data_IF_263784618992
#
_entry.id   IF_263784618992
#
_cell.length_a   1.000
_cell.length_b   1.000
_cell.length_c   1.000
_cell.angle_alpha   90.00
_cell.angle_beta   90.00
_cell.angle_gamma   90.00
#
_symmetry.space_group_name_H-M   'P 1'
#
loop_
_entity.id
_entity.type
_entity.pdbx_description
1 polymer ?
#
# COMPACT_ATOMS: atom_id res chain seq x y z
N UNK A 1 9.39 -16.23 -40.23
CA UNK A 1 11.01 -16.06 -40.29
C UNK A 1 10.93 -15.80 -39.08
N UNK A 2 12.21 -16.74 -38.06
CA UNK A 2 12.40 -16.81 -37.16
C UNK A 2 13.60 -15.66 -36.66
N UNK A 3 13.74 -14.97 -35.63
CA UNK A 3 15.01 -14.48 -35.63
C UNK A 3 16.06 -15.26 -35.17
N UNK A 4 16.99 -14.36 -35.63
CA UNK A 4 18.46 -15.20 -36.09
C UNK A 4 19.20 -15.76 -34.15
N UNK A 5 19.77 -16.88 -34.01
CA UNK A 5 19.63 -17.30 -32.26
C UNK A 5 20.82 -16.89 -32.00
N UNK A 6 20.84 -15.87 -30.63
CA UNK A 6 21.76 -15.31 -30.09
C UNK A 6 23.57 -15.95 -30.37
N UNK A 7 24.14 -15.34 -31.02
CA UNK A 7 25.45 -16.14 -31.01
C UNK A 7 26.27 -15.91 -29.66
N UNK A 8 26.25 -16.98 -28.45
CA UNK A 8 27.25 -17.11 -27.71
C UNK A 8 28.43 -16.43 -27.97
N UNK A 9 28.91 -15.53 -26.92
CA UNK A 9 30.33 -14.66 -26.84
C UNK A 9 31.29 -15.48 -26.50
N UNK A 10 31.41 -16.74 -26.50
CA UNK A 10 32.49 -17.85 -26.52
C UNK A 10 33.43 -18.34 -27.59
N UNK A 11 33.13 -17.90 -29.16
CA UNK A 11 33.63 -18.25 -30.33
C UNK A 11 34.14 -17.30 -31.54
N UNK A 12 34.69 -16.26 -31.00
CA UNK A 12 35.15 -15.50 -31.91
C UNK A 12 36.40 -14.46 -31.33
N UNK A 13 37.54 -14.88 -31.87
CA UNK A 13 38.65 -14.06 -31.54
C UNK A 13 38.83 -12.57 -30.89
N UNK A 14 39.08 -11.60 -30.40
CA UNK A 14 38.75 -10.46 -30.31
C UNK A 14 39.62 -9.86 -30.64
N UNK A 15 40.98 -10.29 -30.54
CA UNK A 15 41.97 -9.67 -31.19
C UNK A 15 42.15 -9.76 -32.80
N UNK A 16 40.88 -10.41 -33.48
CA UNK A 16 41.05 -10.47 -34.98
C UNK A 16 40.80 -9.20 -35.48
N UNK A 17 39.73 -8.77 -34.74
CA UNK A 17 39.46 -7.26 -35.56
C UNK A 17 39.77 -5.98 -35.62
N UNK A 18 39.99 -5.54 -36.84
CA UNK A 18 40.41 -3.95 -36.43
C UNK A 18 39.17 -3.13 -36.40
N UNK A 19 38.73 -2.37 -35.60
CA UNK A 19 38.00 -1.33 -35.31
C UNK A 19 37.85 0.18 -36.08
N UNK A 20 39.10 -0.05 -36.67
CA UNK A 20 39.56 0.93 -37.97
C UNK A 20 38.87 0.99 -39.29
N UNK A 21 38.04 -0.50 -39.92
CA UNK A 21 37.96 -0.65 -40.89
C UNK A 21 36.57 -0.79 -40.60
N UNK A 22 35.78 -0.68 -42.31
CA UNK A 22 34.02 0.28 -41.86
C UNK A 22 33.94 -1.74 -42.25
N UNK A 23 32.96 -2.20 -41.33
CA UNK A 23 32.33 -3.60 -41.80
C UNK A 23 31.63 -3.66 -43.06
N UNK A 24 32.12 -5.02 -43.71
CA UNK A 24 31.91 -4.89 -44.70
C UNK A 24 30.19 -6.19 -44.91
N UNK A 25 29.83 -6.43 -43.78
CA UNK A 25 28.24 -7.29 -43.62
C UNK A 25 27.70 -6.78 -42.20
N UNK A 26 26.65 -7.42 -41.61
CA UNK A 26 25.73 -7.04 -40.84
C UNK A 26 26.71 -7.86 -39.49
N UNK A 27 27.34 -9.27 -39.92
CA UNK A 27 27.68 -9.85 -38.58
C UNK A 27 28.91 -9.65 -38.22
N UNK A 28 29.53 -8.90 -39.70
CA UNK A 28 31.39 -8.63 -39.14
C UNK A 28 30.58 -6.68 -38.13
N UNK A 29 30.04 -5.90 -38.43
CA UNK A 29 29.08 -4.63 -37.70
C UNK A 29 29.30 -5.54 -36.22
N UNK A 30 28.34 -6.66 -35.63
CA UNK A 30 28.06 -6.82 -34.87
C UNK A 30 29.12 -7.64 -33.82
N UNK A 31 30.22 -7.82 -34.38
CA UNK A 31 31.57 -8.30 -33.80
C UNK A 31 32.54 -6.89 -33.35
N UNK A 32 32.27 -5.81 -34.20
CA UNK A 32 32.87 -4.43 -33.62
C UNK A 32 32.02 -3.80 -33.06
N UNK A 33 30.14 -3.62 -32.78
CA UNK A 33 30.09 -3.67 -31.51
C UNK A 33 30.01 -4.45 -30.41
N UNK A 34 30.72 -5.50 -30.32
CA UNK A 34 30.83 -6.27 -29.12
C UNK A 34 32.43 -5.51 -28.77
N UNK A 35 32.96 -5.55 -29.33
CA UNK A 35 34.41 -5.62 -29.41
C UNK A 35 35.09 -3.86 -28.70
N UNK A 36 33.67 -3.02 -29.53
CA UNK A 36 33.68 -1.66 -28.77
C UNK A 36 33.39 -1.27 -27.53
N UNK A 37 31.93 -2.33 -27.11
CA UNK A 37 31.27 -2.77 -25.60
C UNK A 37 32.37 -3.10 -24.35
N UNK A 38 33.45 -3.78 -24.99
CA UNK A 38 34.66 -4.01 -24.26
C UNK A 38 35.11 -3.14 -23.93
N UNK A 39 35.44 -2.11 -24.29
CA UNK A 39 36.62 -0.94 -24.36
C UNK A 39 35.33 0.03 -23.78
N UNK A 40 34.22 0.32 -23.53
CA UNK A 40 33.39 1.06 -22.50
C UNK A 40 33.03 0.53 -21.31
N UNK A 41 33.17 1.12 -20.03
CA UNK A 41 33.31 0.88 -18.79
C UNK A 41 31.34 0.16 -18.56
N UNK A 42 31.47 -0.73 -17.94
CA UNK A 42 30.31 -1.55 -17.82
C UNK A 42 29.10 -0.17 -17.20
N UNK A 43 29.40 0.01 -16.17
CA UNK A 43 28.67 1.60 -15.46
C UNK A 43 29.47 3.19 -15.59
N UNK A 44 28.56 3.98 -16.29
CA UNK A 44 28.85 5.24 -15.89
C UNK A 44 28.35 6.34 -14.67
N UNK A 45 28.86 6.88 -13.81
CA UNK A 45 28.44 7.29 -12.65
C UNK A 45 28.89 8.68 -13.23
N UNK A 46 27.71 9.77 -13.24
CA UNK A 46 28.21 11.41 -13.50
C UNK A 46 27.86 12.15 -12.42
N UNK A 47 28.79 12.63 -11.82
CA UNK A 47 28.79 14.03 -10.51
C UNK A 47 27.10 14.75 -11.29
N UNK A 48 26.31 14.73 -10.62
CA UNK A 48 25.50 15.83 -10.73
C UNK A 48 25.20 16.30 -9.61
N UNK A 49 25.22 17.56 -9.46
CA UNK A 49 25.06 18.41 -8.66
C UNK A 49 23.22 18.88 -7.83
N UNK A 50 23.16 17.89 -7.32
CA UNK A 50 21.07 18.08 -6.57
C UNK A 50 21.02 18.64 -5.44
N UNK A 51 21.82 19.54 -5.33
CA UNK A 51 21.77 19.72 -4.14
C UNK A 51 20.14 21.25 -3.49
N UNK A 52 19.82 21.45 -4.90
CA UNK A 52 18.98 22.65 -5.11
C UNK A 52 17.09 21.50 -4.88
N UNK A 53 17.43 19.97 -4.51
CA UNK A 53 16.22 19.17 -4.43
C UNK A 53 16.40 18.81 -2.73
N UNK A 54 17.09 19.03 -2.05
CA UNK A 54 17.36 18.37 -0.77
C UNK A 54 16.25 18.74 -0.17
N UNK A 55 15.70 20.32 -0.08
CA UNK A 55 14.62 21.27 0.65
C UNK A 55 13.45 20.17 0.54
N UNK A 56 13.02 19.61 -0.93
CA UNK A 56 11.91 19.43 -1.46
C UNK A 56 11.75 17.66 -1.42
N UNK A 57 11.71 17.59 -0.41
CA UNK A 57 11.64 15.69 -0.39
C UNK A 57 10.45 15.75 0.52
N UNK A 58 9.83 14.76 -0.34
CA UNK A 58 8.38 14.54 0.67
C UNK A 58 8.96 13.49 1.98
N UNK A 59 8.39 14.27 3.01
CA UNK A 59 8.81 13.64 4.33
C UNK A 59 8.40 12.26 4.68
N UNK A 60 9.26 11.46 4.43
CA UNK A 60 8.74 10.07 5.17
C UNK A 60 8.25 10.20 6.31
N UNK A 61 7.50 9.26 6.95
CA UNK A 61 6.63 9.06 8.19
C UNK A 61 6.97 8.97 8.98
N UNK A 62 8.19 8.31 9.41
CA UNK A 62 8.66 7.88 10.62
C UNK A 62 9.70 9.20 11.00
N UNK A 63 10.08 9.96 10.05
CA UNK A 63 10.70 11.41 10.38
C UNK A 63 10.03 11.91 10.85
N UNK A 64 8.70 12.13 10.58
CA UNK A 64 7.94 12.89 10.69
C UNK A 64 7.51 12.55 12.28
N UNK A 65 7.40 11.24 12.64
CA UNK A 65 7.17 10.47 13.83
C UNK A 65 8.03 10.96 14.79
N UNK A 66 9.55 11.29 14.46
CA UNK A 66 10.64 12.17 15.70
C UNK A 66 10.03 13.08 15.89
N UNK A 67 9.90 14.04 15.41
CA UNK A 67 9.42 15.68 15.41
C UNK A 67 8.22 15.64 16.52
N UNK A 68 7.66 14.59 16.71
CA UNK A 68 6.10 14.39 18.24
C UNK A 68 7.21 13.21 18.72
N UNK A 69 7.65 13.64 19.90
CA UNK A 69 7.93 13.05 20.57
C UNK A 69 6.95 12.66 21.62
N UNK A 70 6.63 10.94 21.94
CA UNK A 70 5.88 10.15 22.33
C UNK A 70 5.44 10.99 23.32
N UNK A 71 3.83 12.06 23.18
CA UNK A 71 3.53 12.60 24.32
C UNK A 71 3.01 11.68 24.93
N UNK A 72 2.64 11.84 26.55
CA UNK A 72 2.47 11.10 27.62
C UNK A 72 1.16 10.48 27.44
N UNK A 73 0.81 9.37 26.88
CA UNK A 73 -0.50 9.20 26.05
C UNK A 73 -1.35 8.59 27.84
N UNK A 74 -2.44 9.17 27.60
CA UNK A 74 -3.28 8.07 28.83
C UNK A 74 -3.05 6.80 28.22
N UNK A 75 -1.92 5.73 29.25
CA UNK A 75 -2.05 4.55 29.26
C UNK A 75 -2.57 3.96 28.72
N UNK A 76 -4.20 4.55 29.27
CA UNK A 76 -5.45 3.52 28.61
C UNK A 76 -5.57 3.35 27.55
N UNK A 77 -5.54 4.25 26.44
CA UNK A 77 -5.57 4.33 25.18
C UNK A 77 -4.82 3.72 24.19
N UNK A 78 -3.35 3.48 24.81
CA UNK A 78 -2.38 2.35 24.08
C UNK A 78 -2.91 0.70 24.38
N UNK A 79 -3.19 0.26 22.93
CA UNK A 79 -4.04 -1.45 23.20
C UNK A 79 -2.76 -1.84 23.93
N UNK A 80 -3.10 -2.94 24.53
CA UNK A 80 -3.00 -4.02 25.71
C UNK A 80 -1.53 -4.72 24.84
N UNK A 81 -0.67 -5.20 25.77
CA UNK A 81 0.75 -6.06 24.96
C UNK A 81 -0.08 -7.87 23.92
N UNK A 82 -0.98 -8.37 24.95
CA UNK A 82 -1.94 -9.65 25.13
C UNK A 82 -2.65 -8.86 23.26
N UNK A 83 -3.11 -7.55 23.10
CA UNK A 83 -3.34 -7.36 21.83
C UNK A 83 -2.50 -7.16 20.33
N UNK A 84 -1.33 -6.37 21.12
CA UNK A 84 -0.30 -6.60 19.67
C UNK A 84 0.20 -7.91 19.73
N UNK A 85 0.28 -8.90 20.54
CA UNK A 85 0.85 -10.34 20.27
C UNK A 85 -0.15 -11.77 19.56
N UNK A 86 -1.06 -11.05 19.15
CA UNK A 86 -2.37 -11.69 18.32
C UNK A 86 -2.59 -12.65 18.83
N UNK A 87 -3.01 -12.92 20.17
CA UNK A 87 -3.84 -13.40 20.89
C UNK A 87 -5.69 -13.20 20.61
N UNK A 88 -6.52 -14.33 20.86
CA UNK A 88 -8.09 -13.77 20.54
C UNK A 88 -8.71 -12.81 21.63
N UNK A 89 -8.88 -11.98 21.63
CA UNK A 89 -9.23 -10.63 22.47
C UNK A 89 -10.17 -11.29 23.56
N UNK A 90 -9.38 -10.87 24.48
CA UNK A 90 -9.88 -11.45 25.74
C UNK A 90 -11.46 -10.43 25.51
N UNK A 91 -12.54 -10.60 27.03
CA UNK A 91 -13.81 -10.30 26.94
C UNK A 91 -13.72 -8.45 27.19
N UNK A 92 -12.33 -8.33 28.31
CA UNK A 92 -11.96 -7.27 28.81
C UNK A 92 -11.00 -6.21 27.53
N UNK A 93 -9.98 -6.64 26.55
CA UNK A 93 -9.63 -6.11 25.47
C UNK A 93 -10.59 -5.79 24.75
N UNK A 94 -12.24 -6.09 24.71
CA UNK A 94 -13.23 -5.73 23.46
C UNK A 94 -13.60 -4.44 24.14
N UNK A 95 -13.36 -4.60 25.28
CA UNK A 95 -14.40 -3.49 26.14
C UNK A 95 -13.21 -2.17 25.96
N UNK A 96 -11.55 -2.23 26.07
CA UNK A 96 -10.90 -1.10 25.91
C UNK A 96 -10.64 -1.04 24.72
N UNK A 97 -11.16 -1.28 23.34
CA UNK A 97 -11.38 -1.11 21.96
C UNK A 97 -12.60 -0.53 22.41
N UNK A 98 -13.71 -0.85 22.36
CA UNK A 98 -15.17 -0.45 22.77
C UNK A 98 -14.47 1.27 23.10
N UNK A 99 -14.14 1.48 24.73
CA UNK A 99 -14.06 2.89 25.07
C UNK A 99 -12.76 3.54 24.07
N UNK A 100 -11.77 3.26 23.78
CA UNK A 100 -11.25 3.75 22.61
C UNK A 100 -11.41 4.27 21.60
N UNK A 101 -12.77 3.84 20.58
CA UNK A 101 -13.68 3.75 19.58
C UNK A 101 -14.57 4.55 19.58
N UNK A 102 -14.76 4.71 20.98
CA UNK A 102 -15.71 5.80 21.68
C UNK A 102 -15.04 7.07 21.79
N UNK A 103 -13.86 7.44 21.23
CA UNK A 103 -13.35 8.61 21.27
C UNK A 103 -12.73 9.02 19.92
N UNK A 104 -12.80 10.71 19.49
CA UNK A 104 -12.77 10.64 17.49
C UNK A 104 -11.16 10.41 17.52
N UNK A 105 -11.17 9.51 16.24
CA UNK A 105 -9.88 9.51 15.41
C UNK A 105 -9.06 10.42 15.23
N UNK A 106 -7.99 10.89 16.20
CA UNK A 106 -7.48 12.33 16.25
C UNK A 106 -6.31 11.40 15.73
N UNK A 107 -5.51 12.49 14.67
CA UNK A 107 -4.21 11.87 13.78
C UNK A 107 -3.16 11.82 14.68
N UNK A 108 -3.17 12.39 15.93
CA UNK A 108 -2.12 12.30 17.05
C UNK A 108 -1.98 10.42 18.07
N UNK A 109 -3.35 10.04 17.63
CA UNK A 109 -3.84 8.76 17.98
C UNK A 109 -3.17 7.55 17.15
N UNK A 110 -3.83 8.22 15.78
CA UNK A 110 -4.25 7.13 14.84
C UNK A 110 -2.42 6.66 14.51
N UNK A 111 -1.84 7.62 14.11
CA UNK A 111 -0.04 7.43 13.77
C UNK A 111 0.47 6.63 14.27
N UNK A 112 -0.01 6.96 16.30
CA UNK A 112 0.89 5.90 16.70
C UNK A 112 0.55 4.29 17.18
N UNK A 113 -0.14 4.12 16.36
CA UNK A 113 -0.66 2.65 16.10
C UNK A 113 -0.10 2.02 15.81
N UNK A 114 0.71 0.97 15.80
CA UNK A 114 1.73 0.19 15.28
C UNK A 114 0.56 -0.79 13.87
N UNK A 115 1.36 -0.93 12.75
CA UNK A 115 0.82 -1.45 11.87
C UNK A 115 -0.04 -2.67 11.90
N UNK A 116 0.34 -3.65 12.73
CA UNK A 116 -0.25 -4.95 13.39
C UNK A 116 -1.84 -4.49 14.44
N UNK A 117 -1.65 -3.54 15.15
CA UNK A 117 -2.74 -2.67 15.60
C UNK A 117 -3.52 -2.02 15.00
N UNK A 118 -3.37 -1.47 13.69
CA UNK A 118 -4.38 -0.90 12.60
C UNK A 118 -4.65 -2.27 11.98
N UNK A 119 -4.38 -3.27 11.58
CA UNK A 119 -5.20 -4.72 11.01
C UNK A 119 -5.89 -4.54 11.79
N UNK A 120 -5.58 -4.99 13.29
CA UNK A 120 -6.43 -6.36 14.34
C UNK A 120 -7.19 -5.13 14.41
N UNK A 121 -7.77 -3.41 15.15
CA UNK A 121 -8.59 -2.66 14.98
C UNK A 121 -9.59 -2.73 13.65
N UNK A 122 -9.29 -2.88 12.87
CA UNK A 122 -9.61 -2.67 11.23
C UNK A 122 -10.70 -4.12 11.07
N UNK A 123 -9.92 -5.67 11.18
CA UNK A 123 -10.46 -6.44 11.37
C UNK A 123 -11.43 -6.80 12.26
N UNK A 124 -11.60 -6.01 13.57
CA UNK A 124 -12.84 -6.47 14.65
C UNK A 124 -13.55 -5.33 14.68
N UNK A 125 -13.71 -4.30 13.74
CA UNK A 125 -14.35 -3.31 13.25
C UNK A 125 -15.61 -3.23 11.84
N UNK A 126 -14.63 -4.36 11.06
CA UNK A 126 -15.63 -4.64 10.22
C UNK A 126 -16.22 -6.09 10.68
N UNK A 127 -16.04 -6.82 11.34
CA UNK A 127 -16.53 -7.71 12.13
C UNK A 127 -17.87 -7.11 12.88
N UNK A 128 -17.78 -5.89 14.02
CA UNK A 128 -18.55 -5.52 14.37
C UNK A 128 -19.58 -4.73 13.72
N UNK A 129 -19.28 -4.32 12.62
CA UNK A 129 -19.67 -3.52 11.82
C UNK A 129 -21.17 -4.95 11.18
N UNK A 130 -20.82 -6.52 10.77
CA UNK A 130 -21.13 -6.96 10.46
C UNK A 130 -22.20 -7.35 11.04
N UNK A 131 -22.19 -7.62 12.27
CA UNK A 131 -22.86 -8.16 13.20
C UNK A 131 -24.00 -7.31 13.67
N UNK A 132 -23.40 -6.00 14.01
CA UNK A 132 -24.34 -5.03 14.54
C UNK A 132 -25.30 -3.49 14.11
N UNK A 133 -24.05 -3.74 12.76
CA UNK A 133 -24.82 -3.50 11.97
C UNK A 133 -24.19 -1.25 11.36
N UNK A 134 -24.30 -0.71 11.00
CA UNK A 134 -23.50 0.87 10.99
C UNK A 134 -24.00 1.60 12.06
N UNK A 135 -22.89 2.17 12.84
CA UNK A 135 -22.84 3.02 13.92
C UNK A 135 -21.57 4.39 13.34
N UNK A 136 -22.15 5.00 13.62
CA UNK A 136 -21.38 6.44 13.05
C UNK A 136 -19.85 6.95 13.72
N UNK A 137 -19.76 6.64 14.87
CA UNK A 137 -18.74 6.70 15.48
C UNK A 137 -17.29 5.46 14.80
N UNK A 138 -17.94 4.25 15.30
CA UNK A 138 -17.09 2.83 14.15
C UNK A 138 -16.77 3.15 12.94
N UNK A 139 -17.47 4.05 11.82
CA UNK A 139 -17.25 4.28 10.94
C UNK A 139 -16.05 5.07 10.56
N UNK A 140 -15.94 6.02 11.33
CA UNK A 140 -15.01 7.18 10.91
C UNK A 140 -13.38 6.27 12.09
N UNK A 141 -13.61 5.60 12.58
CA UNK A 141 -12.33 4.83 13.26
C UNK A 141 -12.04 4.29 11.87
N UNK A 142 -12.49 3.15 11.13
CA UNK A 142 -12.62 2.71 9.67
C UNK A 142 -12.02 3.32 9.02
N UNK A 143 -12.64 4.42 8.70
CA UNK A 143 -11.91 4.74 7.60
C UNK A 143 -10.40 5.56 8.05
N UNK A 144 -10.56 6.33 9.00
CA UNK A 144 -8.96 6.64 9.91
C UNK A 144 -8.03 5.27 10.04
N UNK A 145 -8.79 4.08 9.94
CA UNK A 145 -7.92 3.28 9.71
C UNK A 145 -7.32 2.52 8.69
N UNK A 146 -7.79 2.98 7.54
CA UNK A 146 -8.07 2.30 6.39
C UNK A 146 -6.99 3.31 5.48
N UNK A 147 -7.27 4.53 6.19
CA UNK A 147 -6.10 5.68 5.23
C UNK A 147 -4.59 5.72 6.36
N UNK A 148 -4.84 4.31 7.54
CA UNK A 148 -2.99 4.42 7.82
C UNK A 148 -2.70 3.11 7.23
N UNK A 149 -3.33 2.25 6.12
CA UNK A 149 -2.66 1.08 6.20
C UNK A 149 -1.91 0.90 5.06
N UNK A 150 -0.93 0.59 4.83
CA UNK A 150 0.29 0.91 3.65
C UNK A 150 -0.35 -1.00 3.01
N UNK A 151 -0.04 -0.27 1.33
CA UNK A 151 -0.21 -2.08 0.45
C UNK A 151 1.44 -2.37 0.27
N UNK A 152 1.85 -3.67 0.38
CA UNK A 152 0.17 -4.80 0.16
C UNK A 152 -0.39 -5.53 1.45
N UNK A 153 -1.49 -5.14 1.39
CA UNK A 153 -2.46 -5.70 2.32
C UNK A 153 -2.25 -7.31 2.49
N UNK A 154 -2.52 -7.31 3.81
CA UNK A 154 -2.33 -9.29 3.88
C UNK A 154 -3.78 -9.97 3.49
N UNK A 155 -4.04 -11.27 3.41
CA UNK A 155 -4.75 -11.75 2.59
C UNK A 155 -6.46 -11.61 3.57
N UNK A 156 -5.63 -11.97 5.37
CA UNK A 156 -7.25 -11.62 6.11
C UNK A 156 -7.48 -10.76 5.74
N UNK A 157 -6.94 -9.51 6.01
CA UNK A 157 -7.82 -8.16 5.62
C UNK A 157 -8.47 -7.91 4.10
N UNK A 158 -7.79 -8.34 3.25
CA UNK A 158 -8.23 -8.58 2.09
C UNK A 158 -9.91 -9.56 2.41
N UNK A 159 -9.76 -10.23 2.43
CA UNK A 159 -11.16 -11.27 2.89
C UNK A 159 -12.42 -10.00 3.93
N UNK A 160 -11.71 -9.92 4.83
CA UNK A 160 -12.43 -8.89 5.36
C UNK A 160 -13.00 -7.42 4.76
N UNK A 161 -12.37 -7.18 4.13
CA UNK A 161 -12.60 -5.46 3.36
C UNK A 161 -13.81 -5.96 2.21
N UNK A 162 -13.41 -7.06 1.53
CA UNK A 162 -14.63 -7.53 0.64
C UNK A 162 -16.19 -8.20 1.74
N UNK A 163 -15.62 -8.36 2.37
CA UNK A 163 -17.04 -8.94 3.20
C UNK A 163 -17.50 -7.67 3.44
N UNK A 164 -16.82 -6.59 4.26
CA UNK A 164 -17.57 -4.98 4.40
C UNK A 164 -17.95 -4.70 3.05
N UNK A 165 -17.52 -4.74 1.97
CA UNK A 165 -17.94 -4.01 0.96
C UNK A 165 -19.49 -5.09 0.30
N UNK A 166 -19.53 -6.24 0.36
CA UNK A 166 -21.01 -7.26 0.24
C UNK A 166 -21.96 -6.76 1.15
N UNK A 167 -21.42 -6.14 2.46
CA UNK A 167 -22.27 -5.95 3.54
C UNK A 167 -22.81 -4.49 3.35
N UNK A 168 -21.94 -3.57 2.93
CA UNK A 168 -22.45 -2.00 2.71
C UNK A 168 -23.07 -2.06 1.41
N UNK A 169 -22.77 -2.56 0.22
CA UNK A 169 -23.52 -2.91 -0.36
C UNK A 169 -25.23 -3.57 -0.39
N UNK A 170 -25.87 -4.02 0.34
CA UNK A 170 -26.88 -4.66 1.23
C UNK A 170 -27.68 -3.78 1.58
N UNK A 171 -26.35 -2.63 2.45
CA UNK A 171 -27.14 -1.55 3.51
C UNK A 171 -27.71 -0.46 2.55
N UNK A 172 -26.58 -0.36 2.04
CA UNK A 172 -27.34 0.82 0.82
C UNK A 172 -28.32 0.49 -0.32
N UNK A 173 -28.75 -0.88 -0.13
CA UNK A 173 -29.93 -1.31 -0.86
C UNK A 173 -31.01 -1.34 0.29
N UNK A 174 -31.10 -1.01 1.36
CA UNK A 174 -32.00 -0.86 2.47
C UNK A 174 -32.25 0.34 2.74
N UNK A 175 -31.56 1.31 2.36
CA UNK A 175 -31.63 2.83 2.12
C UNK A 175 -32.51 3.22 1.42
N UNK A 176 -33.76 4.17 1.98
CA UNK A 176 -35.02 4.21 0.89
C UNK A 176 -34.72 5.84 0.58
N UNK A 177 -33.41 6.47 0.90
CA UNK A 177 -32.92 7.99 0.83
C UNK A 177 -31.69 7.94 0.14
N UNK A 178 -31.39 8.37 -1.06
CA UNK A 178 -30.53 8.36 -1.52
C UNK A 178 -29.15 9.37 -1.74
N UNK A 179 -29.82 10.48 -0.56
CA UNK A 179 -28.51 11.41 0.38
C UNK A 179 -28.80 11.05 1.93
N UNK A 180 -28.90 9.58 2.22
CA UNK A 180 -28.45 9.05 3.94
C UNK A 180 -27.45 8.93 3.60
N UNK A 181 -26.86 9.08 5.06
CA UNK A 181 -25.59 9.60 5.56
C UNK A 181 -24.53 7.77 5.54
N UNK A 182 -25.61 6.75 5.73
CA UNK A 182 -25.20 5.55 5.44
C UNK A 182 -24.71 5.40 4.12
N UNK A 183 -25.51 5.43 3.42
CA UNK A 183 -25.16 5.11 1.90
C UNK A 183 -24.18 5.82 1.14
N UNK A 184 -24.17 7.36 1.83
CA UNK A 184 -22.61 8.07 1.71
C UNK A 184 -21.56 6.86 1.69
N UNK A 185 -21.66 6.74 3.52
CA UNK A 185 -20.04 6.00 3.78
C UNK A 185 -20.23 4.73 3.32
N UNK A 186 -21.31 4.07 3.35
CA UNK A 186 -21.27 2.44 2.27
C UNK A 186 -20.58 2.88 1.12
N UNK A 187 -20.50 3.83 0.38
CA UNK A 187 -20.13 4.35 -1.34
C UNK A 187 -18.38 4.30 -1.07
N UNK A 188 -17.98 5.89 -0.08
CA UNK A 188 -16.76 5.29 0.24
C UNK A 188 -15.99 4.19 0.96
N UNK A 189 -16.36 3.58 1.09
CA UNK A 189 -16.36 1.85 1.67
C UNK A 189 -15.71 1.36 0.75
N UNK A 190 -16.75 0.98 -0.21
CA UNK A 190 -16.79 0.28 -1.61
C UNK A 190 -15.83 0.80 -2.40
N UNK A 191 -15.53 2.12 -2.65
CA UNK A 191 -14.53 2.93 -3.23
C UNK A 191 -13.13 3.00 -3.17
N UNK A 192 -12.70 2.89 -1.53
CA UNK A 192 -11.77 2.54 -0.83
C UNK A 192 -11.11 0.85 -1.09
N UNK A 193 -12.15 0.12 -0.91
CA UNK A 193 -11.72 -1.76 -0.69
C UNK A 193 -11.31 -1.95 -2.48
N UNK A 194 -12.59 -1.29 -3.65
CA UNK A 194 -12.19 -1.55 -4.41
C UNK A 194 -11.37 -0.88 -5.11
N UNK A 195 -11.28 0.34 -5.15
CA UNK A 195 -10.30 1.46 -5.94
C UNK A 195 -8.60 1.46 -5.02
N UNK A 196 -8.70 1.53 -4.07
CA UNK A 196 -7.59 2.36 -3.18
C UNK A 196 -6.63 0.76 -3.15
N UNK A 197 -7.61 -0.28 -2.48
CA UNK A 197 -7.17 -1.08 -2.16
C UNK A 197 -6.69 -2.53 -3.21
N UNK A 198 -7.10 -2.06 -4.76
CA UNK A 198 -7.02 -3.05 -6.02
C UNK A 198 -8.17 -4.05 -5.77
N UNK A 199 -9.32 -4.16 -5.21
CA UNK A 199 -10.63 -5.33 -5.37
C UNK A 199 -11.13 -4.63 -6.43
N UNK A 200 -10.97 -4.49 -7.77
CA UNK A 200 -11.72 -3.88 -8.84
C UNK A 200 -12.98 -4.56 -8.80
N UNK A 201 -12.94 -6.06 -8.27
CA UNK A 201 -14.39 -6.88 -9.02
C UNK A 201 -15.46 -6.25 -8.02
N UNK A 202 -15.15 -5.31 -6.70
CA UNK A 202 -16.22 -4.60 -5.83
C UNK A 202 -16.65 -3.43 -6.39
N UNK A 203 -15.68 -2.74 -7.77
CA UNK A 203 -16.66 -1.45 -7.90
C UNK A 203 -18.14 -1.39 -8.30
N UNK A 204 -18.45 -0.27 -7.73
CA UNK A 204 -19.62 -0.03 -8.58
C UNK A 204 -19.14 0.65 -10.02
N UNK A 205 -20.10 0.18 -10.88
CA UNK A 205 -20.21 0.25 -12.50
C UNK A 205 -20.32 1.88 -12.67
N UNK A 206 -19.04 2.95 -12.80
CA UNK A 206 -19.65 4.01 -13.10
C UNK A 206 -20.39 4.12 -14.67
N UNK A 207 -21.38 4.67 -13.84
CA UNK A 207 -22.26 5.69 -15.00
C UNK A 207 -21.97 6.36 -15.74
N UNK A 208 -21.40 5.79 -16.86
CA UNK A 208 -21.10 7.14 -18.29
C UNK A 208 -22.14 6.70 -18.58
#
# INVERSE_FOLDING_TARGET
MEPPPFTPLKQFDVQSINLNEVPGDGYDFLKHVIVERLHCPETVVTDKDFSQYDTNQTIWCDQFLEKFPHSDNDRRLVPSEIWQQGASLSQQDKNILHRFISTPPLISIVIRLTERSVYRALEYLITEFIDSGYEYERAHWMFALMCCIGVPLQHSTCAALRELARSCRKLRRTCECADCEIARACSVFICLSARYFGQLDLADSLVS
#
